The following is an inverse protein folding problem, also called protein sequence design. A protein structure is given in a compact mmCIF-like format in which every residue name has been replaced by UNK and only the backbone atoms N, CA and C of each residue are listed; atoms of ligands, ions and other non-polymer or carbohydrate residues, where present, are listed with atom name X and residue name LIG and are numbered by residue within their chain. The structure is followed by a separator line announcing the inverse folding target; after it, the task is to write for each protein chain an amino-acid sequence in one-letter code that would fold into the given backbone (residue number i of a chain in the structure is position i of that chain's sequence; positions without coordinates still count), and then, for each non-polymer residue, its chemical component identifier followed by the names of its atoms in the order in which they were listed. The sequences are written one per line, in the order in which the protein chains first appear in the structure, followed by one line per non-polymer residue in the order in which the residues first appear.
data_IF_178988188683
#
_entry.id   IF_178988188683
#
_cell.length_a   1.000
_cell.length_b   1.000
_cell.length_c   1.000
_cell.angle_alpha   90.00
_cell.angle_beta   90.00
_cell.angle_gamma   90.00
#
_symmetry.space_group_name_H-M   'P 1'
#
loop_
_entity.id
_entity.type
_entity.pdbx_description
1 polymer ?
#
# COMPACT_ATOMS: atom_id res chain seq x y z
N UNK A 1 16.02 45.04 -34.30
CA UNK A 1 15.45 43.49 -34.91
C UNK A 1 14.64 42.96 -34.12
N UNK A 2 13.05 42.28 -34.39
CA UNK A 2 11.79 42.63 -34.26
C UNK A 2 11.70 42.01 -32.47
N UNK A 3 11.00 42.72 -31.58
CA UNK A 3 10.81 41.54 -30.68
C UNK A 3 9.63 40.60 -30.90
N UNK A 4 10.22 39.56 -30.34
CA UNK A 4 8.70 39.12 -30.35
C UNK A 4 8.37 38.33 -29.08
N UNK A 5 7.66 39.31 -28.40
CA UNK A 5 6.53 38.78 -27.33
C UNK A 5 5.92 37.76 -27.65
N UNK A 6 5.74 36.54 -26.56
CA UNK A 6 4.49 35.40 -26.63
C UNK A 6 3.96 35.87 -25.73
N UNK A 7 2.75 36.15 -24.97
CA UNK A 7 2.14 36.83 -24.17
C UNK A 7 1.13 35.60 -23.78
N UNK A 8 0.20 35.45 -22.76
CA UNK A 8 -0.09 34.03 -22.03
C UNK A 8 -1.47 34.14 -22.38
N UNK A 9 -1.94 32.53 -21.38
CA UNK A 9 -2.90 32.24 -21.13
C UNK A 9 -4.18 31.31 -22.53
N UNK A 10 -3.98 30.01 -22.04
CA UNK A 10 -5.01 29.12 -21.86
C UNK A 10 -6.14 29.20 -23.01
N UNK A 11 -6.54 29.33 -24.34
CA UNK A 11 -7.45 28.60 -25.29
C UNK A 11 -7.76 27.36 -24.43
N UNK A 12 -8.86 26.58 -24.42
CA UNK A 12 -9.32 25.46 -24.02
C UNK A 12 -9.41 24.39 -24.73
N UNK A 13 -7.73 23.80 -25.49
CA UNK A 13 -8.01 23.26 -26.51
C UNK A 13 -6.54 22.77 -26.13
N UNK A 14 -5.65 21.55 -26.21
CA UNK A 14 -4.86 20.83 -26.44
C UNK A 14 -3.63 21.62 -27.53
N UNK A 15 -2.71 21.98 -26.92
CA UNK A 15 -1.76 22.56 -28.24
C UNK A 15 -1.45 21.23 -29.13
N UNK A 16 -1.55 21.46 -30.51
CA UNK A 16 -0.79 20.54 -31.49
C UNK A 16 -0.06 19.76 -31.38
N UNK A 17 -0.15 18.31 -31.04
CA UNK A 17 0.55 17.37 -30.98
C UNK A 17 0.65 16.93 -29.53
N UNK A 18 -0.07 16.95 -28.85
CA UNK A 18 -0.31 17.28 -27.36
C UNK A 18 -1.58 16.42 -26.52
N UNK A 19 -1.48 15.55 -26.13
CA UNK A 19 -2.22 14.76 -25.15
C UNK A 19 -3.81 15.57 -25.13
N UNK A 20 -5.14 15.12 -25.71
CA UNK A 20 -6.60 15.91 -25.35
C UNK A 20 -6.83 15.51 -23.94
N UNK A 21 -6.43 14.91 -23.30
CA UNK A 21 -6.85 14.46 -21.30
C UNK A 21 -6.64 16.04 -20.49
N UNK A 22 -7.52 16.33 -20.56
CA UNK A 22 -7.91 17.17 -19.67
C UNK A 22 -7.96 16.83 -18.01
N UNK A 23 -6.97 17.01 -17.36
CA UNK A 23 -6.36 16.59 -15.78
C UNK A 23 -7.34 17.49 -14.69
N UNK A 24 -8.43 17.37 -14.76
CA UNK A 24 -9.43 18.16 -13.41
C UNK A 24 -8.46 17.92 -12.22
N UNK A 25 -7.94 17.76 -11.82
CA UNK A 25 -7.09 17.81 -10.34
C UNK A 25 -6.19 18.68 -10.32
N UNK A 26 -5.70 18.78 -11.58
CA UNK A 26 -4.53 19.68 -11.93
C UNK A 26 -4.99 21.25 -12.70
N UNK A 27 -5.92 21.17 -13.65
CA UNK A 27 -6.68 21.58 -14.23
C UNK A 27 -5.78 22.21 -15.44
N UNK A 28 -5.51 21.44 -16.17
CA UNK A 28 -4.42 21.53 -17.30
C UNK A 28 -4.78 19.91 -18.01
N UNK A 29 -4.64 20.26 -19.78
CA UNK A 29 -4.36 18.92 -20.61
C UNK A 29 -3.18 18.46 -20.23
N UNK A 30 -2.77 17.57 -20.38
CA UNK A 30 -1.39 16.65 -20.57
C UNK A 30 -0.80 17.07 -21.49
N UNK A 31 0.77 17.16 -20.59
CA UNK A 31 1.14 17.89 -21.60
C UNK A 31 2.44 17.11 -22.52
N UNK A 32 2.16 15.27 -22.36
CA UNK A 32 2.42 14.49 -23.10
C UNK A 32 2.40 14.73 -24.71
N UNK A 33 3.29 13.60 -25.54
CA UNK A 33 3.02 14.15 -26.95
C UNK A 33 2.47 12.52 -27.54
N UNK A 34 1.71 12.68 -28.27
CA UNK A 34 0.88 11.92 -29.07
C UNK A 34 1.57 11.22 -29.81
N UNK A 35 1.48 9.52 -30.34
CA UNK A 35 1.57 9.12 -31.01
C UNK A 35 0.98 9.68 -32.81
N UNK A 36 1.72 9.47 -33.73
CA UNK A 36 1.00 9.99 -35.09
C UNK A 36 -0.77 9.45 -35.05
N UNK A 37 -1.41 10.10 -35.29
CA UNK A 37 -2.72 9.59 -35.89
C UNK A 37 -3.81 9.22 -34.39
N UNK A 38 -2.59 9.64 -33.38
CA UNK A 38 -3.81 9.63 -32.32
C UNK A 38 -4.12 10.83 -31.54
N UNK A 39 -4.76 10.77 -30.42
CA UNK A 39 -5.79 12.15 -29.84
C UNK A 39 -5.12 11.92 -28.50
N UNK A 40 -4.44 11.21 -27.81
CA UNK A 40 -3.69 10.94 -26.57
C UNK A 40 -2.91 10.17 -26.21
N UNK A 41 -1.83 10.58 -25.48
CA UNK A 41 -0.74 10.01 -25.29
C UNK A 41 -0.89 8.73 -24.50
N UNK A 42 0.17 7.79 -24.67
CA UNK A 42 0.22 6.31 -24.41
C UNK A 42 -0.28 5.77 -22.55
N UNK A 43 -0.39 6.96 -21.84
CA UNK A 43 -0.84 6.69 -20.77
C UNK A 43 -2.66 6.96 -20.50
N UNK A 44 -2.75 7.71 -21.53
CA UNK A 44 -4.59 8.27 -21.68
C UNK A 44 -5.02 7.88 -22.80
N UNK A 45 -4.37 6.66 -23.79
CA UNK A 45 -5.17 6.32 -24.88
C UNK A 45 -6.19 5.46 -24.31
N UNK A 46 -6.39 4.39 -22.90
CA UNK A 46 -7.12 3.78 -22.74
C UNK A 46 -8.03 4.63 -21.82
N UNK A 47 -7.86 5.68 -21.43
CA UNK A 47 -9.04 6.38 -20.71
C UNK A 47 -10.18 6.74 -21.33
N UNK A 48 -9.98 7.23 -22.37
CA UNK A 48 -11.08 8.03 -23.09
C UNK A 48 -12.38 6.86 -23.90
N UNK A 49 -11.58 5.58 -23.96
CA UNK A 49 -12.69 4.62 -24.22
C UNK A 49 -13.07 3.94 -23.40
N UNK A 50 -12.32 3.64 -21.86
CA UNK A 50 -12.53 1.85 -21.52
C UNK A 50 -13.08 2.62 -19.64
N UNK A 51 -12.66 3.65 -19.54
CA UNK A 51 -13.22 3.99 -18.28
C UNK A 51 -15.12 4.78 -17.76
N UNK A 52 -15.15 5.21 -18.73
CA UNK A 52 -16.72 5.47 -18.76
C UNK A 52 -17.71 4.64 -19.27
N UNK A 53 -17.38 3.23 -20.12
CA UNK A 53 -18.06 2.29 -20.66
C UNK A 53 -18.45 1.44 -19.51
N UNK A 54 -17.30 0.97 -18.40
CA UNK A 54 -17.33 -0.03 -17.36
C UNK A 54 -18.45 0.13 -16.52
N UNK A 55 -19.67 -0.26 -16.11
CA UNK A 55 -20.53 -0.19 -15.03
C UNK A 55 -20.03 -0.23 -13.91
N UNK A 56 -19.35 0.23 -12.76
CA UNK A 56 -19.41 0.14 -11.42
C UNK A 56 -20.20 -0.03 -10.54
N UNK A 57 -20.67 -1.43 -9.98
CA UNK A 57 -21.77 -1.45 -9.46
C UNK A 57 -21.14 -1.79 -7.75
N UNK A 58 -21.78 -1.62 -6.56
CA UNK A 58 -21.54 -2.02 -5.06
C UNK A 58 -21.52 -3.79 -4.80
N UNK A 59 -20.74 -3.93 -4.07
CA UNK A 59 -20.60 -5.46 -4.05
C UNK A 59 -21.67 -6.05 -3.33
N UNK A 60 -22.18 -7.13 -3.61
CA UNK A 60 -23.06 -7.97 -3.11
C UNK A 60 -22.82 -8.72 -1.64
N UNK A 61 -21.45 -8.72 -0.83
CA UNK A 61 -21.23 -9.49 0.26
C UNK A 61 -21.16 -7.93 1.08
N UNK A 62 -20.59 -6.69 0.47
CA UNK A 62 -20.35 -5.79 1.30
C UNK A 62 -20.51 -4.40 0.58
N UNK A 63 -21.56 -3.85 0.98
CA UNK A 63 -21.54 -1.93 0.54
C UNK A 63 -20.39 -1.48 0.79
N UNK A 64 -19.74 -1.63 1.26
CA UNK A 64 -18.02 -0.51 1.66
C UNK A 64 -17.29 -0.73 0.05
N UNK A 65 -17.29 -1.69 -0.70
CA UNK A 65 -16.61 -1.24 -1.87
C UNK A 65 -17.19 -1.34 -3.05
N UNK A 66 -16.77 -0.83 -4.39
CA UNK A 66 -17.29 -0.87 -5.29
C UNK A 66 -16.69 -1.54 -6.07
N UNK A 67 -16.91 -2.59 -7.23
CA UNK A 67 -16.49 -3.77 -8.28
C UNK A 67 -17.15 -3.56 -9.43
N UNK A 68 -16.20 -3.81 -10.58
CA UNK A 68 -16.58 -3.78 -12.03
C UNK A 68 -17.42 -4.90 -12.00
N UNK A 69 -18.70 -4.54 -12.92
CA UNK A 69 -19.67 -5.79 -13.33
C UNK A 69 -19.17 -6.81 -13.85
N UNK A 70 -18.15 -6.98 -14.38
CA UNK A 70 -17.66 -7.41 -15.82
C UNK A 70 -16.79 -8.37 -15.00
N UNK A 71 -16.36 -7.82 -13.72
CA UNK A 71 -15.09 -8.57 -12.71
C UNK A 71 -16.06 -8.92 -11.44
N UNK A 72 -17.52 -8.63 -11.38
CA UNK A 72 -17.80 -9.40 -10.11
C UNK A 72 -17.81 -11.07 -9.90
N UNK A 73 -17.92 -11.92 -10.48
CA UNK A 73 -17.96 -13.13 -10.84
C UNK A 73 -16.12 -13.71 -10.23
N UNK A 74 -15.00 -13.51 -10.47
CA UNK A 74 -13.82 -12.95 -10.41
C UNK A 74 -13.57 -12.57 -8.32
N UNK A 75 -14.12 -11.19 -8.61
CA UNK A 75 -14.22 -10.67 -7.21
C UNK A 75 -14.88 -11.37 -6.00
N UNK A 76 -16.16 -12.21 -6.20
CA UNK A 76 -16.93 -13.09 -5.14
C UNK A 76 -15.88 -14.14 -4.94
N UNK A 77 -15.43 -14.65 -5.57
CA UNK A 77 -13.70 -15.80 -5.33
C UNK A 77 -13.03 -15.36 -4.11
N UNK A 78 -12.51 -13.74 -4.48
CA UNK A 78 -11.63 -13.69 -3.37
C UNK A 78 -12.04 -12.00 -2.32
N UNK A 79 -13.24 -11.88 -2.18
CA UNK A 79 -13.60 -11.21 -1.22
C UNK A 79 -13.41 -11.04 -0.17
N UNK A 80 -12.94 -10.29 0.74
CA UNK A 80 -12.39 -10.13 1.83
C UNK A 80 -13.68 -10.80 2.80
N UNK A 81 -15.05 -10.45 2.73
CA UNK A 81 -16.43 -9.98 3.35
C UNK A 81 -16.68 -11.76 3.19
N UNK A 82 -16.10 -12.53 2.57
CA UNK A 82 -15.97 -14.04 1.88
C UNK A 82 -16.22 -14.77 3.44
N UNK A 83 -16.89 -15.17 4.29
CA UNK A 83 -16.32 -16.21 5.41
C UNK A 83 -15.57 -17.67 4.55
N UNK A 84 -14.11 -17.67 5.29
CA UNK A 84 -13.31 -18.07 4.90
C UNK A 84 -13.17 -19.10 5.87
N UNK A 85 -13.09 -20.36 5.32
CA UNK A 85 -13.25 -21.66 6.58
C UNK A 85 -11.91 -21.60 7.59
N UNK A 86 -12.12 -21.21 9.01
CA UNK A 86 -11.03 -21.07 10.31
C UNK A 86 -10.70 -22.71 9.63
N UNK A 87 -8.91 -22.13 10.00
CA UNK A 87 -8.12 -23.39 10.05
C UNK A 87 -8.32 -24.27 11.38
N UNK A 88 -8.09 -25.07 11.44
CA UNK A 88 -8.29 -26.25 12.58
C UNK A 88 -7.25 -25.80 13.73
N UNK A 89 -6.44 -25.00 13.45
CA UNK A 89 -5.32 -24.01 14.56
C UNK A 89 -6.11 -22.81 14.92
N UNK A 90 -7.07 -22.23 14.51
CA UNK A 90 -7.14 -20.99 14.93
C UNK A 90 -7.49 -20.98 16.65
N UNK A 91 -7.28 -20.19 17.18
CA UNK A 91 -7.60 -19.71 18.40
C UNK A 91 -7.72 -18.67 18.50
N UNK A 92 -9.52 -18.32 19.22
CA UNK A 92 -9.82 -17.32 18.92
C UNK A 92 -9.55 -16.44 20.41
N UNK A 93 -9.10 -15.31 19.87
CA UNK A 93 -8.59 -14.01 20.96
C UNK A 93 -7.29 -14.59 21.61
N UNK A 94 -6.31 -15.25 21.48
CA UNK A 94 -5.49 -15.61 21.85
C UNK A 94 -4.24 -14.40 21.70
N UNK A 95 -4.32 -13.54 20.85
CA UNK A 95 -3.60 -12.14 20.89
C UNK A 95 -4.22 -11.25 21.33
N UNK A 96 -5.43 -10.77 22.06
CA UNK A 96 -6.64 -10.33 22.54
C UNK A 96 -5.84 -9.34 23.94
N UNK A 97 -4.79 -9.83 24.23
CA UNK A 97 -4.25 -9.59 25.90
C UNK A 97 -5.47 -9.37 26.52
N UNK A 98 -4.64 -10.10 28.09
CA UNK A 98 -5.35 -9.89 29.03
C UNK A 98 -6.56 -9.03 29.16
N UNK A 99 -7.25 -9.00 28.70
CA UNK A 99 -8.85 -8.26 28.98
C UNK A 99 -9.32 -8.47 30.89
N UNK A 100 -8.11 -8.77 31.72
CA UNK A 100 -8.12 -8.28 33.38
C UNK A 100 -7.61 -7.06 33.36
N UNK A 101 -9.28 -6.31 33.84
CA UNK A 101 -9.16 -4.96 34.82
C UNK A 101 -8.85 -6.11 36.12
N UNK A 102 -8.10 -6.80 36.90
CA UNK A 102 -7.26 -7.09 37.36
C UNK A 102 -6.55 -5.88 37.73
N UNK A 103 -6.73 -4.88 38.65
CA UNK A 103 -5.91 -3.97 39.19
C UNK A 103 -4.43 -4.54 40.10
N UNK A 104 -3.84 -4.49 38.95
CA UNK A 104 -2.35 -4.95 39.16
C UNK A 104 -1.33 -4.23 40.08
N UNK A 105 -1.60 -4.31 41.78
CA UNK A 105 -1.26 -3.04 42.30
C UNK A 105 0.36 -2.47 41.72
N UNK A 106 0.50 -0.97 41.46
CA UNK A 106 1.39 -0.69 40.45
C UNK A 106 2.57 -0.83 41.09
N UNK A 107 2.61 -1.68 42.61
CA UNK A 107 4.12 -2.26 43.17
C UNK A 107 4.14 -3.86 42.38
N UNK A 108 3.57 -4.08 41.21
CA UNK A 108 4.11 -5.14 40.64
C UNK A 108 4.46 -4.90 39.05
N UNK A 109 3.80 -3.79 38.93
CA UNK A 109 4.60 -3.39 37.33
C UNK A 109 5.98 -2.97 37.07
N UNK A 110 6.45 -2.27 37.98
CA UNK A 110 7.81 -2.21 38.45
C UNK A 110 8.61 -3.26 38.14
N UNK A 111 8.14 -4.25 38.61
CA UNK A 111 9.17 -5.44 38.50
C UNK A 111 9.14 -6.13 37.05
N UNK A 112 7.88 -6.11 36.32
CA UNK A 112 7.97 -6.81 34.83
C UNK A 112 8.46 -5.56 34.28
N UNK A 113 8.67 -4.29 34.23
CA UNK A 113 8.97 -3.39 33.46
C UNK A 113 10.66 -3.77 33.49
N UNK A 114 11.28 -3.91 35.09
CA UNK A 114 12.57 -4.05 34.95
C UNK A 114 13.19 -5.22 34.64
N UNK A 115 12.14 -5.97 34.71
CA UNK A 115 13.06 -7.61 34.05
C UNK A 115 12.95 -7.71 32.03
N UNK A 116 12.21 -6.18 31.91
CA UNK A 116 12.08 -6.02 30.33
C UNK A 116 13.15 -5.51 29.75
N UNK A 117 13.96 -4.49 31.17
CA UNK A 117 15.21 -3.13 30.37
C UNK A 117 16.25 -3.52 31.01
N UNK A 118 16.62 -5.18 31.97
CA UNK A 118 17.46 -5.93 31.95
C UNK A 118 17.87 -7.26 31.30
N UNK A 119 16.80 -6.63 30.56
CA UNK A 119 16.84 -8.20 29.02
C UNK A 119 18.01 -7.83 27.71
N UNK A 120 18.95 -7.01 27.81
CA UNK A 120 19.52 -6.67 26.83
C UNK A 120 21.17 -7.24 27.06
N UNK A 121 21.65 -8.01 28.24
CA UNK A 121 22.78 -8.26 28.49
C UNK A 121 23.09 -9.69 28.72
N UNK A 122 22.24 -10.95 28.78
CA UNK A 122 22.50 -12.05 28.38
C UNK A 122 22.54 -12.49 27.23
N UNK A 123 22.56 -12.07 25.83
CA UNK A 123 22.49 -12.20 24.49
C UNK A 123 23.88 -11.99 23.93
N UNK A 124 24.52 -10.78 24.76
CA UNK A 124 26.03 -10.61 23.98
C UNK A 124 27.51 -11.34 24.75
N UNK A 125 26.56 -12.42 25.73
CA UNK A 125 28.16 -13.38 26.74
C UNK A 125 28.44 -14.32 25.73
N UNK A 126 26.95 -15.17 24.99
CA UNK A 126 27.12 -16.50 24.06
C UNK A 126 27.80 -15.99 22.76
N UNK A 127 27.80 -14.62 22.19
CA UNK A 127 28.34 -14.64 21.11
C UNK A 127 29.94 -13.83 20.83
N UNK A 128 30.25 -13.84 22.16
CA UNK A 128 31.82 -13.63 22.47
C UNK A 128 32.37 -15.03 23.34
N UNK A 129 31.66 -15.87 23.70
CA UNK A 129 32.19 -17.47 23.50
C UNK A 129 32.69 -18.02 22.41
N UNK A 130 31.65 -18.15 21.49
CA UNK A 130 31.70 -19.01 20.43
C UNK A 130 33.14 -18.56 19.65
N UNK A 131 33.51 -17.00 19.35
CA UNK A 131 34.40 -16.94 19.00
C UNK A 131 35.45 -16.65 19.37
N UNK A 132 35.84 -17.26 20.65
CA UNK A 132 37.03 -17.46 21.19
C UNK A 132 37.20 -19.16 20.92
N UNK A 133 36.32 -19.78 21.21
CA UNK A 133 36.82 -21.58 20.72
C UNK A 133 36.83 -21.63 19.19
N UNK A 134 37.29 -20.57 18.26
CA UNK A 134 37.34 -20.93 16.88
C UNK A 134 38.89 -21.02 16.72
N UNK A 135 39.49 -19.64 17.27
CA UNK A 135 40.67 -19.26 16.73
C UNK A 135 42.41 -19.54 17.51
N UNK A 136 41.69 -20.43 18.71
CA UNK A 136 43.35 -21.33 19.41
C UNK A 136 43.11 -22.47 18.83
N UNK A 137 42.79 -23.14 18.10
CA UNK A 137 43.87 -24.56 17.96
C UNK A 137 45.40 -24.79 17.61
N UNK A 138 45.96 -25.31 18.38
CA UNK A 138 47.62 -25.11 18.00
C UNK A 138 47.88 -26.19 16.76
N UNK A 139 48.48 -26.15 15.69
CA UNK A 139 48.88 -26.68 14.67
C UNK A 139 50.14 -27.85 15.46
N UNK A 140 49.60 -29.20 15.52
CA UNK A 140 50.70 -29.96 15.77
C UNK A 140 50.30 -31.56 14.91
#
# INVERSE_FOLDING_TARGET
MATSATSPHATGFPAEGRCGYYVEKKKRFCRMVVAAGKRFCGEHAGAAEEEDARKRILCPLDPKHTVYEDQLAKHLKKCNSREKPKPDFYIQDINAGLKDETEIPEQLVWILHLKIILCPIQHYTVHLMILKMVILQPST
#
